data_IF_402970145153
#
_entry.id   IF_402970145153
#
_cell.length_a   1.000
_cell.length_b   1.000
_cell.length_c   1.000
_cell.angle_alpha   90.00
_cell.angle_beta   90.00
_cell.angle_gamma   90.00
#
_symmetry.space_group_name_H-M   'P 1'
#
loop_
_entity.id
_entity.type
_entity.pdbx_description
1 polymer ?
#
# COMPACT_ATOMS: atom_id res chain seq x y z
N UNK A 1 -6.91 10.39 28.73
CA UNK A 1 -5.33 10.07 28.51
C UNK A 1 -5.62 9.17 27.32
N UNK A 2 -5.34 9.67 25.99
CA UNK A 2 -5.69 8.84 25.06
C UNK A 2 -4.42 8.09 24.90
N UNK A 3 -4.68 6.06 24.92
CA UNK A 3 -2.90 5.84 24.49
C UNK A 3 -2.87 6.35 23.10
N UNK A 4 -1.82 7.28 22.60
CA UNK A 4 -1.80 6.70 21.05
C UNK A 4 -1.03 5.48 20.78
N UNK A 5 -2.18 4.83 20.23
CA UNK A 5 -1.96 3.73 18.99
C UNK A 5 -0.76 3.46 18.33
N UNK A 6 0.58 3.12 18.40
CA UNK A 6 1.38 3.18 17.25
C UNK A 6 1.06 3.21 16.22
N UNK A 7 0.94 4.03 15.02
CA UNK A 7 0.49 3.95 14.04
C UNK A 7 1.08 2.44 13.26
N UNK A 8 0.15 1.61 13.07
CA UNK A 8 0.68 0.43 12.04
C UNK A 8 1.59 0.49 10.62
N UNK A 9 2.21 0.34 10.09
CA UNK A 9 3.29 -0.08 8.41
C UNK A 9 2.42 -1.03 7.91
N UNK A 10 1.92 -0.64 6.68
CA UNK A 10 1.18 -1.99 5.43
C UNK A 10 1.98 -1.88 4.17
N UNK A 11 2.20 -2.97 3.66
CA UNK A 11 2.37 -3.33 2.42
C UNK A 11 0.99 -3.18 1.29
N UNK A 12 -0.13 -2.41 0.58
CA UNK A 12 -0.99 -3.43 -0.66
C UNK A 12 -0.16 -3.39 -1.53
N UNK A 13 -0.98 -4.66 -2.13
CA UNK A 13 -0.48 -4.76 -3.22
C UNK A 13 -1.48 -4.48 -4.81
N UNK A 14 -1.80 -3.90 -5.66
CA UNK A 14 -2.00 -3.48 -6.40
C UNK A 14 -1.79 -3.56 -7.73
N UNK A 15 -2.03 -3.38 -9.11
CA UNK A 15 -1.52 -2.92 -10.32
C UNK A 15 -1.32 -1.19 -10.61
N UNK A 16 -0.24 -1.10 -11.28
CA UNK A 16 0.56 -0.12 -11.22
C UNK A 16 -1.07 1.20 -11.59
N UNK A 17 -1.76 0.64 -12.87
CA UNK A 17 -2.44 1.72 -13.19
C UNK A 17 -3.63 1.86 -12.41
N UNK A 18 -3.99 1.01 -11.59
CA UNK A 18 -4.76 0.95 -10.28
C UNK A 18 -4.60 2.44 -9.06
N UNK A 19 -3.42 2.34 -8.77
CA UNK A 19 -2.57 2.50 -7.88
C UNK A 19 -2.64 4.21 -8.20
N UNK A 20 -2.01 4.16 -9.79
CA UNK A 20 -2.27 5.81 -10.05
C UNK A 20 -3.72 6.66 -9.64
N UNK A 21 -4.47 5.68 -10.47
CA UNK A 21 -6.04 6.33 -10.06
C UNK A 21 -6.12 6.56 -8.71
N UNK A 22 -6.29 6.20 -7.69
CA UNK A 22 -5.79 5.90 -6.25
C UNK A 22 -5.54 7.10 -5.96
N UNK A 23 -4.01 7.46 -6.42
CA UNK A 23 -3.32 8.55 -5.92
C UNK A 23 -3.73 9.74 -6.61
N UNK A 24 -4.57 9.71 -7.56
CA UNK A 24 -4.96 11.15 -8.34
C UNK A 24 -6.15 11.88 -7.56
N UNK A 25 -7.18 10.54 -6.62
CA UNK A 25 -8.73 10.43 -6.28
C UNK A 25 -8.41 10.75 -4.58
N UNK A 26 -7.10 10.18 -4.04
CA UNK A 26 -7.02 10.07 -2.86
C UNK A 26 -7.47 9.27 -2.12
N UNK A 27 -7.47 8.09 -2.43
CA UNK A 27 -8.14 6.80 -2.13
C UNK A 27 -7.23 5.32 -2.02
N UNK A 28 -7.54 4.07 -0.93
CA UNK A 28 -6.92 3.14 -1.42
C UNK A 28 -7.93 1.78 -1.40
N UNK A 29 -7.74 0.95 -2.39
CA UNK A 29 -8.38 -0.27 -2.36
C UNK A 29 -7.78 -1.33 -2.74
N UNK A 30 -8.24 -2.49 -2.07
CA UNK A 30 -6.86 -3.63 -1.55
C UNK A 30 -8.24 -5.00 -2.27
N UNK A 31 -7.63 -6.00 -1.87
CA UNK A 31 -8.23 -7.46 -2.09
C UNK A 31 -9.89 -7.38 -2.94
N UNK A 32 -9.67 -7.05 -3.93
CA UNK A 32 -10.65 -6.63 -5.03
C UNK A 32 -12.02 -6.11 -4.26
N UNK A 33 -11.77 -5.36 -3.82
CA UNK A 33 -12.46 -3.90 -2.95
C UNK A 33 -13.71 -4.40 -1.67
N UNK A 34 -12.90 -5.51 -0.92
CA UNK A 34 -13.57 -6.52 -0.14
C UNK A 34 -13.08 -5.28 1.31
N UNK A 35 -14.22 -4.96 2.15
CA UNK A 35 -14.15 -4.50 3.36
C UNK A 35 -13.64 -4.82 4.29
N UNK A 36 -13.10 -6.43 4.52
CA UNK A 36 -12.48 -6.93 5.65
C UNK A 36 -11.13 -6.50 5.80
N UNK A 37 -10.21 -6.17 4.76
CA UNK A 37 -8.48 -6.18 4.93
C UNK A 37 -8.74 -4.48 5.11
N UNK A 38 -9.58 -3.91 4.67
CA UNK A 38 -9.55 -2.06 4.64
C UNK A 38 -10.07 -2.02 6.64
N UNK A 39 -10.76 -2.44 6.80
CA UNK A 39 -11.56 -2.07 8.28
C UNK A 39 -10.15 -2.69 9.35
N UNK A 40 -8.75 -3.34 9.06
CA UNK A 40 -8.16 -3.95 9.88
C UNK A 40 -6.48 -2.19 9.53
N UNK A 41 -7.19 -1.25 8.55
CA UNK A 41 -6.03 -0.25 8.15
C UNK A 41 -7.00 0.89 9.67
N UNK A 42 -6.42 1.12 10.36
CA UNK A 42 -7.06 2.42 10.87
C UNK A 42 -6.40 3.78 10.63
N UNK A 43 -7.16 5.27 11.26
CA UNK A 43 -6.46 6.31 10.85
C UNK A 43 -5.36 6.66 11.63
N UNK A 44 -4.62 7.00 10.66
CA UNK A 44 -3.15 7.57 11.35
C UNK A 44 -2.34 6.15 10.74
N UNK A 45 -2.59 5.08 10.00
CA UNK A 45 -1.42 3.99 9.84
C UNK A 45 -1.00 4.54 8.82
N UNK A 46 0.10 4.13 7.89
CA UNK A 46 0.97 4.56 7.08
C UNK A 46 0.96 3.07 5.53
N UNK A 47 1.32 3.15 5.14
CA UNK A 47 0.55 2.67 3.20
C UNK A 47 1.57 2.99 2.24
N UNK A 48 2.20 1.74 2.18
CA UNK A 48 2.81 1.67 0.82
C UNK A 48 2.12 0.85 -0.15
N UNK A 49 1.82 1.43 -1.38
CA UNK A 49 1.67 0.34 -2.31
C UNK A 49 2.87 -0.23 -3.65
N UNK A 50 2.66 -1.41 -3.27
CA UNK A 50 3.81 -1.96 -4.26
C UNK A 50 2.99 -2.59 -5.42
N UNK A 51 3.72 -2.85 -6.49
CA UNK A 51 2.87 -3.03 -7.97
C UNK A 51 3.41 -4.18 -8.58
N UNK A 52 3.27 -5.68 -8.61
CA UNK A 52 3.80 -6.33 -9.36
C UNK A 52 3.75 -5.90 -10.77
N UNK A 53 2.66 -5.43 -11.50
CA UNK A 53 2.42 -5.68 -12.89
C UNK A 53 1.95 -3.53 -13.20
N UNK A 54 2.36 -3.38 -13.97
CA UNK A 54 1.85 -2.23 -14.55
C UNK A 54 0.07 -2.33 -14.78
N UNK A 55 0.04 -3.25 -15.76
CA UNK A 55 -1.84 -3.15 -15.29
C UNK A 55 -2.18 -4.45 -14.80
N UNK A 56 -3.63 -4.53 -14.82
CA UNK A 56 -4.29 -5.53 -14.15
C UNK A 56 -4.49 -7.15 -15.05
N UNK A 57 -4.06 -7.74 -14.60
CA UNK A 57 -3.56 -9.22 -15.24
C UNK A 57 -2.47 -9.52 -16.52
N UNK A 58 -1.74 -8.11 -16.04
CA UNK A 58 -0.54 -7.70 -16.58
C UNK A 58 0.18 -9.22 -16.53
N UNK A 59 1.28 -9.62 -17.83
CA UNK A 59 2.58 -10.35 -17.40
C UNK A 59 3.46 -9.35 -17.63
N UNK A 60 3.80 -8.30 -17.38
CA UNK A 60 4.59 -7.59 -16.90
C UNK A 60 5.30 -7.51 -15.90
N UNK A 61 6.78 -7.16 -15.55
CA UNK A 61 7.27 -7.02 -14.26
C UNK A 61 7.79 -6.10 -13.82
N UNK A 62 6.50 -5.25 -13.53
CA UNK A 62 6.64 -3.75 -13.37
C UNK A 62 7.41 -3.46 -11.55
N UNK A 63 7.31 -4.55 -10.64
CA UNK A 63 7.72 -4.80 -9.31
C UNK A 63 8.64 -3.65 -8.70
N UNK A 64 7.58 -2.43 -8.09
CA UNK A 64 8.14 -1.39 -7.96
C UNK A 64 6.79 -0.89 -6.87
N UNK A 65 7.19 -0.31 -6.35
CA UNK A 65 6.78 0.79 -5.08
C UNK A 65 6.00 2.30 -5.77
N UNK A 66 4.63 1.79 -5.64
CA UNK A 66 4.19 2.94 -6.43
C UNK A 66 3.45 4.10 -6.00
N UNK A 67 3.36 4.24 -4.42
CA UNK A 67 2.66 4.93 -3.52
C UNK A 67 3.20 4.82 -2.04
N UNK A 68 3.16 5.91 -1.79
CA UNK A 68 3.26 5.85 -0.14
C UNK A 68 2.61 6.64 0.46
N UNK A 69 1.88 7.21 1.03
CA UNK A 69 0.77 7.37 2.42
C UNK A 69 0.34 7.63 3.69
N UNK A 70 -0.22 8.30 4.42
CA UNK A 70 -0.87 8.20 5.83
C UNK A 70 -2.64 7.78 5.26
N UNK A 71 -2.83 6.87 6.36
CA UNK A 71 -4.78 6.75 6.17
C UNK A 71 -5.06 8.12 6.93
N UNK A 72 -6.15 8.77 6.29
CA UNK A 72 -6.92 9.44 6.82
C UNK A 72 -8.07 8.81 7.91
N UNK A 73 -8.50 10.06 8.56
CA UNK A 73 -9.78 9.91 9.48
C UNK A 73 -10.88 9.42 8.50
N UNK A 74 -12.08 8.37 9.25
CA UNK A 74 -13.23 8.17 8.46
C UNK A 74 -13.03 6.66 8.82
N UNK A 75 -14.07 6.00 8.04
CA UNK A 75 -13.72 4.51 7.98
C UNK A 75 -14.34 3.80 6.67
N UNK A 76 -13.61 2.71 6.06
CA UNK A 76 -14.19 2.11 4.59
C UNK A 76 -15.51 2.14 4.86
N UNK A 77 -15.52 2.85 2.85
CA UNK A 77 -16.67 3.59 2.42
C UNK A 77 -17.03 2.26 1.08
N UNK A 78 -18.50 2.33 0.75
CA UNK A 78 -18.55 1.72 -0.32
C UNK A 78 -19.11 3.27 -1.32
N UNK A 79 -17.98 2.74 -2.77
CA UNK A 79 -18.42 3.44 -3.80
C UNK A 79 -18.80 2.78 -5.05
N UNK A 80 -19.94 3.37 -5.50
CA UNK A 80 -20.60 2.91 -6.85
C UNK A 80 -19.46 3.15 -8.05
N UNK A 81 -18.67 2.33 -9.09
CA UNK A 81 -18.33 2.61 -9.77
C UNK A 81 -18.99 2.43 -11.01
N UNK A 82 -20.29 2.32 -11.45
CA UNK A 82 -21.18 1.94 -11.60
C UNK A 82 -20.93 0.59 -12.52
N UNK A 83 -22.35 -0.18 -13.09
CA UNK A 83 -21.84 -1.41 -13.43
C UNK A 83 -21.85 -2.37 -12.84
N UNK A 84 -22.75 -2.48 -11.41
CA UNK A 84 -22.91 -3.28 -10.52
C UNK A 84 -21.64 -3.41 -9.72
N UNK A 85 -20.70 -2.99 -9.54
CA UNK A 85 -19.39 -3.16 -8.91
C UNK A 85 -19.30 -1.69 -7.96
N UNK A 86 -19.76 -2.44 -6.19
CA UNK A 86 -19.28 -1.18 -5.52
C UNK A 86 -18.41 -1.74 -4.36
N UNK A 87 -16.89 -1.30 -4.96
CA UNK A 87 -15.97 -1.42 -3.65
C UNK A 87 -15.89 -0.83 -2.61
N UNK A 88 -15.27 -1.20 -1.53
CA UNK A 88 -14.97 -0.51 -0.75
C UNK A 88 -13.42 0.10 -1.07
N UNK A 89 -13.49 1.72 -0.34
CA UNK A 89 -12.30 2.78 -0.42
C UNK A 89 -11.84 2.70 0.92
N UNK A 90 -11.11 3.34 1.12
CA UNK A 90 -10.53 4.49 2.33
C UNK A 90 -9.67 5.43 1.99
N UNK A 91 -10.02 6.47 2.78
CA UNK A 91 -9.21 8.09 2.43
C UNK A 91 -7.40 7.71 2.96
N UNK A 92 -6.61 8.06 1.69
CA UNK A 92 -5.39 8.28 2.18
C UNK A 92 -4.57 9.63 1.93
N UNK A 93 -3.95 9.66 2.74
CA UNK A 93 -3.16 11.14 2.12
C UNK A 93 -1.83 10.31 1.28
N UNK A 94 -1.51 10.68 0.52
CA UNK A 94 -0.36 10.36 -0.70
C UNK A 94 0.12 11.34 -0.17
N UNK A 95 1.42 11.06 -0.41
CA UNK A 95 3.01 11.20 -0.36
C UNK A 95 3.54 12.46 -1.61
N UNK A 96 3.62 13.38 -1.77
CA UNK A 96 4.88 13.00 -3.37
C UNK A 96 6.18 12.13 -3.15
N UNK A 97 5.95 11.40 -4.19
CA UNK A 97 7.16 10.20 -4.42
C UNK A 97 7.41 9.46 -5.83
N UNK A 98 8.41 9.34 -6.13
CA UNK A 98 8.61 8.37 -7.11
C UNK A 98 8.41 6.91 -7.19
N UNK A 99 7.86 6.14 -8.08
CA UNK A 99 8.08 4.81 -8.34
C UNK A 99 9.36 4.23 -8.20
N UNK A 100 9.42 3.18 -7.37
CA UNK A 100 10.84 3.27 -6.99
C UNK A 100 11.14 1.15 -6.89
N UNK A 101 11.97 0.90 -7.82
CA UNK A 101 12.02 -0.71 -8.05
C UNK A 101 12.15 -1.08 -6.57
N UNK A 102 11.53 -2.73 -6.60
CA UNK A 102 12.15 -3.44 -4.82
C UNK A 102 13.40 -3.89 -4.74
N UNK A 103 14.26 -4.30 -6.02
CA UNK A 103 15.22 -4.74 -6.01
C UNK A 103 16.08 -4.35 -5.55
N UNK A 104 17.02 -3.04 -5.75
CA UNK A 104 17.89 -2.81 -4.34
C UNK A 104 17.43 -2.32 -2.92
N UNK A 105 16.11 -2.59 -2.87
CA UNK A 105 15.77 -2.63 -1.42
C UNK A 105 15.45 -4.17 -0.42
N UNK A 106 15.64 -5.04 -1.03
CA UNK A 106 15.49 -6.09 -0.47
C UNK A 106 16.49 -6.92 0.09
N UNK A 107 18.04 -6.10 0.15
CA UNK A 107 18.84 -6.59 1.18
C UNK A 107 18.94 -5.75 2.57
N UNK A 108 17.73 -4.73 2.33
CA UNK A 108 17.44 -3.86 3.58
C UNK A 108 16.35 -3.72 4.24
N UNK A 109 15.34 -4.29 3.60
CA UNK A 109 13.60 -4.63 4.66
C UNK A 109 14.07 -5.66 5.33
N UNK A 110 13.57 -5.69 6.81
CA UNK A 110 13.01 -6.50 7.49
C UNK A 110 12.88 -7.02 7.11
N UNK A 111 11.40 -7.51 6.29
CA UNK A 111 10.63 -8.66 5.99
C UNK A 111 11.36 -9.77 4.65
N UNK A 112 12.49 -8.97 4.42
CA UNK A 112 12.92 -9.71 2.87
C UNK A 112 14.65 -10.14 3.39
N UNK A 113 15.15 -9.14 4.24
CA UNK A 113 16.94 -9.79 4.01
C UNK A 113 17.20 -10.87 4.75
N UNK A 114 17.91 -11.72 4.07
CA UNK A 114 18.07 -12.85 4.29
C UNK A 114 17.02 -14.25 4.33
N UNK A 115 15.45 -13.98 4.25
CA UNK A 115 14.26 -14.42 3.84
C UNK A 115 14.44 -15.09 2.40
N UNK A 116 14.59 -16.45 2.70
CA UNK A 116 14.06 -17.20 1.13
C UNK A 116 12.73 -16.84 0.55
N UNK A 117 11.50 -16.98 1.13
CA UNK A 117 10.38 -16.82 0.93
C UNK A 117 9.79 -15.28 0.78
N UNK A 118 10.82 -14.66 0.70
CA UNK A 118 10.39 -12.96 1.35
C UNK A 118 9.22 -12.56 0.24
N UNK A 119 8.94 -13.13 -0.54
CA UNK A 119 7.91 -12.51 -1.98
C UNK A 119 6.40 -13.76 -1.41
N UNK A 120 6.47 -14.28 -0.25
CA UNK A 120 4.75 -15.39 -0.06
C UNK A 120 4.32 -14.57 0.06
N UNK A 121 4.53 -13.37 1.29
CA UNK A 121 2.90 -11.97 2.27
C UNK A 121 2.58 -11.19 0.73
N UNK A 122 2.81 -11.18 -0.62
CA UNK A 122 2.44 -10.31 -1.23
C UNK A 122 0.84 -11.09 -1.98
N UNK A 123 1.07 -12.23 -1.93
CA UNK A 123 0.00 -13.07 -2.05
C UNK A 123 -1.37 -12.94 -1.71
N UNK A 124 -1.33 -12.21 -0.60
CA UNK A 124 -2.25 -11.84 0.55
C UNK A 124 -3.09 -10.51 -0.02
N UNK A 125 -2.52 -9.66 -0.94
CA UNK A 125 -3.13 -8.51 -1.29
C UNK A 125 -2.57 -7.15 -0.26
N UNK A 126 -2.63 -7.26 1.00
CA UNK A 126 -2.30 -7.04 1.75
C UNK A 126 -1.16 -7.63 3.42
N UNK A 127 -0.53 -6.95 3.73
CA UNK A 127 0.68 -7.46 4.69
C UNK A 127 0.88 -5.93 5.34
N UNK A 128 1.03 -6.36 6.64
CA UNK A 128 2.00 -5.30 8.02
C UNK A 128 3.51 -6.01 7.95
N UNK A 129 4.28 -4.75 7.41
CA UNK A 129 5.71 -4.57 8.38
C UNK A 129 6.26 -4.08 9.37
N UNK A 130 7.35 -3.46 9.46
CA UNK A 130 7.87 -2.56 10.36
C UNK A 130 7.73 -0.93 9.84
N UNK A 131 7.89 -0.47 10.77
CA UNK A 131 7.97 1.32 10.54
C UNK A 131 9.09 1.11 10.09
N UNK A 132 10.25 0.78 10.50
CA UNK A 132 11.97 0.17 9.77
C UNK A 132 11.66 0.38 7.71
N UNK A 133 10.93 -0.77 7.88
CA UNK A 133 10.52 -1.34 6.35
C UNK A 133 10.33 -0.09 5.47
N UNK A 134 8.98 0.75 6.31
CA UNK A 134 8.11 1.39 5.54
C UNK A 134 8.82 3.02 5.52
N UNK A 135 9.45 3.35 6.23
CA UNK A 135 10.98 4.39 6.12
C UNK A 135 12.03 4.11 5.14
N UNK A 136 12.09 2.95 4.92
CA UNK A 136 13.27 2.68 4.19
C UNK A 136 12.44 2.52 2.59
N UNK A 137 11.54 2.07 2.02
CA UNK A 137 10.48 2.91 1.03
C UNK A 137 10.30 3.79 0.63
N UNK A 138 9.96 4.55 2.04
CA UNK A 138 9.51 6.18 1.34
C UNK A 138 11.04 6.82 1.04
N UNK A 139 11.84 6.82 2.22
CA UNK A 139 12.95 7.34 1.73
C UNK A 139 13.37 7.32 0.14
N UNK A 140 13.64 5.77 -0.29
CA UNK A 140 13.94 5.74 -1.98
C UNK A 140 12.78 5.98 -2.55
N UNK A 141 12.04 6.33 -2.15
CA UNK A 141 10.70 6.70 -2.91
C UNK A 141 10.79 8.20 -3.26
N UNK A 142 11.65 8.87 -2.32
CA UNK A 142 11.80 10.44 -2.17
C UNK A 142 10.76 11.23 -1.13
N UNK A 143 10.09 10.34 -0.83
CA UNK A 143 9.19 10.88 0.28
C UNK A 143 9.89 10.85 1.65
N UNK A 144 9.20 11.92 2.13
CA UNK A 144 9.60 11.90 4.30
C UNK A 144 7.94 11.59 4.40
N UNK A 145 7.74 10.39 5.30
CA UNK A 145 6.71 10.13 6.70
C UNK A 145 7.44 11.14 7.56
N UNK A 146 5.91 11.63 8.16
CA UNK A 146 5.84 12.24 9.25
C UNK A 146 6.26 11.73 10.47
#
# INVERSE_FOLDING_TARGET
MSQATTSRSWIAIASAEHVRRGRAEGFMQVCHGKAAPLRRILPGDRVAYYSPTERFQGKDRLQSFTAVGIVRDGDPYRFDMGGGFVPFRRDVRWLDGRETPIQPLLDRLDFSAGVRNWGYPFRFGLFTVTDRDLDTIAAAMGATLP
#
